data_IF_457752048138
#
_entry.id   IF_457752048138
#
_cell.length_a   1.000
_cell.length_b   1.000
_cell.length_c   1.000
_cell.angle_alpha   90.00
_cell.angle_beta   90.00
_cell.angle_gamma   90.00
#
_symmetry.space_group_name_H-M   'P 1'
#
loop_
_entity.id
_entity.type
_entity.pdbx_description
1 polymer ?
#
# COMPACT_ATOMS: atom_id res chain seq x y z
N UNK A 1 1.92 3.85 -5.33
CA UNK A 1 2.05 3.94 -6.62
C UNK A 1 3.56 5.46 -5.58
N UNK A 2 4.71 5.88 -5.66
CA UNK A 2 4.72 6.78 -5.19
C UNK A 2 4.70 7.98 -5.31
N UNK A 3 4.22 9.44 -5.40
CA UNK A 3 4.10 10.83 -5.67
C UNK A 3 4.48 10.93 -6.93
N UNK A 4 5.75 10.82 -7.11
CA UNK A 4 6.09 11.38 -8.46
C UNK A 4 5.83 10.26 -9.96
N UNK A 5 5.31 9.12 -9.49
CA UNK A 5 4.81 8.49 -10.18
C UNK A 5 3.25 8.39 -10.61
N UNK A 6 2.29 8.90 -8.84
CA UNK A 6 1.14 9.08 -9.28
C UNK A 6 0.35 10.47 -9.85
N UNK A 7 0.87 11.84 -9.88
CA UNK A 7 1.36 12.42 -10.68
C UNK A 7 1.58 12.54 -11.73
N UNK A 8 2.20 11.76 -12.92
CA UNK A 8 2.61 11.63 -13.86
C UNK A 8 1.19 10.73 -14.46
N UNK A 9 0.33 10.11 -14.21
CA UNK A 9 -0.85 9.29 -14.32
C UNK A 9 -2.04 10.05 -14.58
N UNK A 10 -2.54 10.99 -13.35
CA UNK A 10 -3.55 11.58 -12.68
C UNK A 10 -3.22 12.94 -12.83
N UNK A 11 -3.96 13.59 -13.41
CA UNK A 11 -3.80 15.43 -13.01
C UNK A 11 -4.56 15.44 -11.48
N UNK A 12 -3.23 15.90 -10.43
CA UNK A 12 -3.55 15.98 -8.99
C UNK A 12 -4.49 16.72 -8.87
N UNK A 13 -4.74 18.10 -9.73
CA UNK A 13 -6.07 19.14 -9.37
C UNK A 13 -7.26 18.51 -9.06
N UNK A 14 -7.34 17.51 -10.46
CA UNK A 14 -8.81 16.56 -10.67
C UNK A 14 -9.29 15.67 -9.22
N UNK A 15 -8.59 15.55 -8.51
CA UNK A 15 -8.38 14.21 -7.52
C UNK A 15 -8.93 15.04 -5.90
N UNK A 16 -10.06 15.57 -5.66
CA UNK A 16 -10.60 15.91 -4.18
C UNK A 16 -9.63 15.47 -3.46
N UNK A 17 -9.24 14.35 -2.99
CA UNK A 17 -8.67 13.56 -2.22
C UNK A 17 -7.38 12.35 -3.04
N UNK A 18 -6.39 12.29 -2.75
CA UNK A 18 -5.05 10.86 -2.95
C UNK A 18 -4.55 10.61 -2.11
N UNK A 19 -4.68 8.73 -1.81
CA UNK A 19 -3.05 8.58 -0.97
C UNK A 19 -2.72 7.76 -1.75
N UNK A 20 -1.07 8.04 -1.51
CA UNK A 20 0.10 7.76 -2.66
C UNK A 20 1.19 7.36 -1.30
N UNK A 21 2.38 6.93 -1.64
CA UNK A 21 3.21 6.44 -1.59
C UNK A 21 3.11 5.03 -0.01
N UNK A 22 1.89 4.50 -0.28
CA UNK A 22 1.20 3.28 0.88
C UNK A 22 0.35 4.16 1.84
N UNK A 23 0.06 5.23 1.76
CA UNK A 23 -0.43 6.29 3.03
C UNK A 23 0.04 6.64 3.53
N UNK A 24 1.96 6.82 2.89
CA UNK A 24 2.61 7.82 3.71
C UNK A 24 1.97 9.28 3.30
N UNK A 25 1.58 9.71 1.96
CA UNK A 25 0.99 11.04 1.98
C UNK A 25 -0.26 10.96 1.35
N UNK A 26 -1.23 12.23 1.99
CA UNK A 26 -2.65 12.18 1.73
C UNK A 26 -2.25 13.50 1.20
N UNK A 27 -3.10 13.72 0.04
CA UNK A 27 -3.14 15.11 -0.93
C UNK A 27 -4.62 15.30 -1.10
N UNK A 28 -4.63 16.43 -1.05
CA UNK A 28 -6.22 17.12 -1.33
C UNK A 28 -5.95 18.51 -2.60
N UNK A 29 -6.57 18.58 -3.29
CA UNK A 29 -6.07 19.05 -4.63
C UNK A 29 -4.99 19.34 -5.02
N UNK A 30 -4.35 17.98 -5.04
CA UNK A 30 -3.07 17.73 -5.36
C UNK A 30 -1.79 18.23 -4.23
N UNK A 31 -2.31 18.58 -3.25
CA UNK A 31 -1.52 19.60 -2.38
C UNK A 31 -1.51 18.75 -0.90
N UNK A 32 -0.34 18.37 -0.24
CA UNK A 32 -0.03 17.64 0.71
C UNK A 32 -0.83 17.85 1.56
N UNK A 33 -2.27 17.02 2.79
CA UNK A 33 -2.79 17.44 3.56
C UNK A 33 -1.79 17.68 4.81
N UNK A 34 -1.93 18.55 5.07
CA UNK A 34 -0.92 19.21 6.34
C UNK A 34 -1.36 18.70 7.68
N UNK A 35 -2.71 18.26 8.11
CA UNK A 35 -3.23 17.53 9.04
C UNK A 35 -2.76 15.96 8.94
N UNK A 36 -2.65 15.62 8.03
CA UNK A 36 -2.33 14.03 8.07
C UNK A 36 -0.41 14.23 8.50
N UNK A 37 0.21 15.23 7.58
CA UNK A 37 1.61 15.49 7.73
C UNK A 37 1.60 15.65 9.16
N UNK A 38 1.07 16.64 10.17
CA UNK A 38 1.51 16.35 11.35
C UNK A 38 1.28 15.29 12.19
N UNK A 39 0.20 14.49 11.93
CA UNK A 39 -0.74 13.11 12.34
C UNK A 39 0.95 11.93 12.04
N UNK A 40 1.56 11.61 11.67
CA UNK A 40 2.45 10.91 10.78
C UNK A 40 3.96 11.67 11.23
N UNK A 41 3.85 12.73 11.99
CA UNK A 41 5.50 13.73 11.76
C UNK A 41 6.46 12.64 12.90
N UNK A 42 5.61 12.68 14.34
CA UNK A 42 6.60 11.72 14.75
C UNK A 42 7.01 10.34 14.45
N UNK A 43 6.15 9.88 14.09
CA UNK A 43 6.27 8.21 13.26
C UNK A 43 7.23 8.24 12.43
N UNK A 44 7.32 9.58 11.70
CA UNK A 44 8.36 9.34 10.39
C UNK A 44 9.70 10.04 11.16
N UNK A 45 9.85 11.01 12.02
CA UNK A 45 10.82 10.94 12.81
C UNK A 45 11.58 9.74 13.45
N UNK A 46 11.04 9.03 14.52
CA UNK A 46 11.70 7.71 15.11
C UNK A 46 11.97 6.87 13.75
N UNK A 47 11.22 6.55 12.65
CA UNK A 47 11.05 5.71 11.84
C UNK A 47 12.67 6.31 11.37
N UNK A 48 12.89 7.15 10.76
CA UNK A 48 14.29 8.02 9.96
C UNK A 48 15.74 7.56 10.94
N UNK A 49 15.56 7.11 12.59
CA UNK A 49 16.49 6.66 12.90
C UNK A 49 16.56 5.11 12.53
N UNK A 50 16.03 4.70 12.35
CA UNK A 50 16.16 2.80 11.81
C UNK A 50 16.87 2.86 9.90
N UNK A 51 16.96 3.87 9.25
CA UNK A 51 16.76 4.00 7.74
C UNK A 51 18.32 3.11 8.21
N UNK A 52 19.64 3.31 8.92
CA UNK A 52 20.55 2.65 8.92
C UNK A 52 20.58 1.29 8.69
N UNK A 53 19.94 0.81 9.52
CA UNK A 53 19.55 -0.44 10.17
C UNK A 53 18.69 -1.36 9.07
N UNK A 54 18.22 -0.61 7.96
CA UNK A 54 17.35 -1.05 7.49
C UNK A 54 18.03 -1.15 6.10
N UNK A 55 19.13 -0.52 5.97
CA UNK A 55 19.97 -0.71 5.16
C UNK A 55 21.01 -1.80 4.91
N UNK A 56 21.47 -1.93 5.84
CA UNK A 56 22.20 -2.78 6.61
C UNK A 56 21.99 -4.30 6.41
N UNK A 57 20.42 -4.09 6.62
CA UNK A 57 19.78 -5.52 6.60
C UNK A 57 19.67 -5.86 4.79
N UNK A 58 19.80 -5.08 4.32
CA UNK A 58 19.24 -5.06 2.89
C UNK A 58 20.41 -5.61 2.13
N UNK A 59 21.56 -4.88 2.62
CA UNK A 59 23.00 -5.35 2.47
C UNK A 59 23.02 -6.83 2.50
N UNK A 60 22.57 -7.95 3.66
CA UNK A 60 23.10 -8.99 3.54
C UNK A 60 22.43 -9.85 2.58
N UNK A 61 21.42 -9.19 1.94
CA UNK A 61 21.33 -9.85 0.63
C UNK A 61 21.35 -9.27 -0.91
N UNK A 62 21.65 -8.41 -0.72
CA UNK A 62 22.36 -7.62 -2.07
C UNK A 62 22.82 -8.50 -2.80
N UNK A 63 23.60 -9.72 -3.02
CA UNK A 63 23.27 -10.61 -3.84
C UNK A 63 22.40 -11.01 -4.88
N UNK A 64 21.31 -11.32 -3.82
CA UNK A 64 20.11 -11.39 -4.68
C UNK A 64 19.18 -10.35 -4.89
N UNK A 65 19.19 -9.05 -4.66
CA UNK A 65 19.00 -7.72 -5.18
C UNK A 65 19.33 -7.82 -7.06
N UNK A 66 18.23 -7.98 -7.51
CA UNK A 66 18.16 -7.46 -8.86
C UNK A 66 18.25 -5.69 -8.96
N UNK A 67 18.04 -5.10 -8.11
CA UNK A 67 17.87 -3.82 -7.72
C UNK A 67 18.62 -2.99 -6.91
N UNK A 68 18.97 -1.89 -6.96
CA UNK A 68 19.69 -1.17 -5.23
C UNK A 68 18.26 -0.34 -5.25
N UNK A 69 18.39 -0.93 -3.68
CA UNK A 69 17.51 -0.24 -2.67
C UNK A 69 17.70 0.97 -3.05
N UNK A 70 16.11 1.64 -2.59
CA UNK A 70 15.66 3.11 -2.74
C UNK A 70 15.17 3.04 -1.78
N UNK A 71 15.00 4.74 -1.27
CA UNK A 71 13.98 4.92 -0.26
C UNK A 71 13.01 5.92 -1.39
N UNK A 72 11.91 5.63 -0.81
CA UNK A 72 10.78 6.35 -1.35
C UNK A 72 10.41 7.40 -0.70
N UNK A 73 9.72 8.90 -1.10
CA UNK A 73 9.32 9.85 -0.64
C UNK A 73 9.66 10.05 0.72
N UNK A 74 11.14 9.28 1.12
CA UNK A 74 11.31 9.58 2.68
C UNK A 74 10.52 8.50 3.80
N UNK A 75 9.57 7.66 3.05
CA UNK A 75 9.10 6.92 3.72
C UNK A 75 9.17 5.42 4.04
N UNK A 76 9.36 4.70 2.69
CA UNK A 76 9.95 3.45 2.70
C UNK A 76 10.93 2.83 2.05
N UNK A 77 11.42 1.71 2.04
CA UNK A 77 12.51 1.24 1.05
C UNK A 77 11.65 0.36 -0.08
N UNK A 78 12.21 0.64 -1.34
CA UNK A 78 12.00 -0.63 -2.06
C UNK A 78 13.19 -1.19 -2.89
N UNK A 79 13.17 -2.20 -3.14
CA UNK A 79 14.11 -3.01 -4.05
C UNK A 79 13.40 -3.98 -5.25
N UNK A 80 13.99 -4.83 -6.08
CA UNK A 80 13.62 -5.36 -6.51
C UNK A 80 14.20 -7.07 -6.19
N UNK A 81 13.65 -7.99 -5.99
CA UNK A 81 14.46 -9.38 -5.85
C UNK A 81 14.84 -10.53 -6.94
N UNK A 82 15.56 -11.60 -6.75
CA UNK A 82 15.54 -12.51 -8.36
C UNK A 82 14.36 -13.24 -8.70
N UNK A 83 14.65 -13.74 -9.48
CA UNK A 83 13.31 -14.02 -9.83
C UNK A 83 13.57 -15.94 -9.74
N UNK A 84 14.22 -15.96 -8.56
CA UNK A 84 14.73 -17.65 -8.25
C UNK A 84 13.28 -17.42 -6.97
N UNK A 85 12.43 -18.08 -7.31
CA UNK A 85 11.21 -17.95 -6.55
C UNK A 85 12.18 -19.13 -4.71
N UNK A 86 12.82 -20.06 -5.07
CA UNK A 86 12.88 -20.85 -3.50
C UNK A 86 13.79 -20.00 -2.92
N UNK A 87 14.70 -19.39 -3.62
CA UNK A 87 15.85 -18.37 -2.96
C UNK A 87 14.60 -17.52 -1.97
N UNK A 88 13.95 -16.71 -2.90
CA UNK A 88 12.78 -16.03 -2.03
C UNK A 88 11.94 -16.33 -1.00
N UNK A 89 11.59 -17.37 -1.30
CA UNK A 89 10.79 -17.74 -0.50
C UNK A 89 11.56 -18.56 0.73
N UNK A 90 12.16 -19.76 0.61
CA UNK A 90 12.66 -20.31 1.53
C UNK A 90 13.84 -19.58 2.20
N UNK A 91 14.92 -18.40 1.92
CA UNK A 91 15.57 -17.54 2.30
C UNK A 91 15.62 -16.47 2.32
N UNK A 92 14.79 -15.50 1.85
CA UNK A 92 15.15 -14.01 1.90
C UNK A 92 13.33 -13.90 2.94
N UNK A 93 12.82 -13.97 2.84
CA UNK A 93 11.64 -14.04 3.52
C UNK A 93 11.45 -14.17 4.72
N UNK A 94 11.70 -15.52 5.09
CA UNK A 94 11.77 -15.87 6.27
C UNK A 94 13.41 -14.91 7.62
N UNK A 95 14.15 -14.70 6.81
CA UNK A 95 15.38 -14.17 6.75
C UNK A 95 15.19 -12.60 7.10
N UNK A 96 14.49 -11.93 6.56
CA UNK A 96 13.58 -11.00 6.81
C UNK A 96 12.95 -10.37 8.18
N UNK A 97 12.17 -11.37 8.28
CA UNK A 97 10.93 -11.56 8.80
C UNK A 97 11.71 -11.66 10.60
N UNK A 98 13.01 -12.48 10.38
CA UNK A 98 13.73 -12.61 11.40
C UNK A 98 14.79 -11.32 11.73
N UNK A 99 15.09 -10.50 11.05
CA UNK A 99 15.50 -9.27 11.06
C UNK A 99 14.96 -8.42 11.25
N UNK A 100 13.79 -8.12 10.81
CA UNK A 100 13.01 -6.72 11.47
C UNK A 100 12.13 -6.98 12.31
N UNK A 101 12.22 -8.22 13.38
CA UNK A 101 11.48 -8.40 14.15
C UNK A 101 11.04 -7.21 15.30
N UNK A 102 12.15 -6.75 15.75
CA UNK A 102 12.85 -6.06 16.86
C UNK A 102 12.12 -4.67 16.32
N UNK A 103 11.87 -4.03 14.87
CA UNK A 103 11.90 -3.09 14.56
C UNK A 103 10.28 -2.56 14.68
N UNK A 104 9.54 -1.31 14.16
CA UNK A 104 8.45 -1.08 13.79
C UNK A 104 8.57 -1.11 12.32
N UNK A 105 8.57 -2.30 11.90
CA UNK A 105 8.92 -1.92 10.09
C UNK A 105 8.20 -3.19 9.66
N UNK A 106 7.73 -3.72 8.79
CA UNK A 106 7.42 -4.78 8.02
C UNK A 106 7.85 -4.70 6.75
N UNK A 107 7.45 -6.26 6.08
CA UNK A 107 7.74 -6.35 4.65
C UNK A 107 6.60 -6.64 3.73
N UNK A 108 6.76 -6.37 2.64
CA UNK A 108 5.38 -7.00 1.63
C UNK A 108 6.39 -7.38 0.60
N UNK A 109 6.25 -8.40 -0.64
CA UNK A 109 6.57 -8.98 -1.69
C UNK A 109 5.17 -8.51 -2.93
N UNK A 110 5.23 -8.08 -3.97
CA UNK A 110 4.69 -8.37 -5.12
C UNK A 110 5.46 -8.39 -6.19
N UNK A 111 4.83 -9.55 -6.75
CA UNK A 111 5.81 -10.04 -7.76
C UNK A 111 7.24 -10.21 -7.19
N UNK A 112 8.00 -9.39 -8.35
CA UNK A 112 9.33 -9.65 -7.64
C UNK A 112 9.84 -8.28 -7.05
N UNK A 113 8.78 -7.10 -6.62
CA UNK A 113 9.01 -5.94 -5.74
C UNK A 113 8.71 -6.35 -4.61
N UNK A 114 9.89 -5.67 -3.85
CA UNK A 114 10.10 -6.17 -2.34
C UNK A 114 10.10 -4.74 -1.67
N UNK A 115 9.19 -4.47 -1.33
CA UNK A 115 8.69 -2.97 -0.27
C UNK A 115 9.39 -3.21 1.42
N UNK A 116 9.97 -2.51 1.77
CA UNK A 116 9.91 -2.36 3.52
C UNK A 116 9.46 -1.52 4.07
N UNK A 117 8.34 -1.18 4.73
CA UNK A 117 7.55 -0.31 5.27
C UNK A 117 7.62 -0.07 6.46
N UNK A 118 7.22 0.84 7.10
CA UNK A 118 7.00 1.38 8.69
C UNK A 118 5.67 0.74 8.66
N UNK A 119 5.08 0.24 9.69
CA UNK A 119 3.88 -0.60 10.05
C UNK A 119 2.89 0.33 10.56
N UNK A 120 2.88 1.41 10.94
CA UNK A 120 2.50 2.31 11.00
C UNK A 120 1.64 3.11 9.67
N UNK A 121 2.85 2.90 8.40
CA UNK A 121 2.32 4.04 7.33
C UNK A 121 1.91 2.64 6.69
N UNK A 122 0.12 3.06 6.76
CA UNK A 122 -0.14 2.10 5.54
C UNK A 122 -1.56 2.31 5.17
N UNK A 123 -2.30 2.06 3.86
CA UNK A 123 -3.31 2.34 3.15
C UNK A 123 -4.54 2.42 4.12
N UNK A 124 -4.80 1.61 5.52
CA UNK A 124 -6.07 1.34 5.98
C UNK A 124 -5.57 2.44 6.81
N UNK A 125 -4.38 2.95 7.33
CA UNK A 125 -4.52 3.94 8.53
C UNK A 125 -4.98 5.10 8.16
N UNK A 126 -4.43 5.65 6.71
CA UNK A 126 -4.29 6.69 5.45
C UNK A 126 -6.30 7.03 5.18
N UNK A 127 -7.07 5.55 4.80
CA UNK A 127 -8.07 5.52 4.83
C UNK A 127 -8.48 6.10 5.76
N UNK A 128 -8.74 5.06 7.13
CA UNK A 128 -9.14 5.42 8.34
C UNK A 128 -9.23 6.72 8.84
N UNK A 129 -7.78 7.34 8.95
CA UNK A 129 -7.73 8.56 9.12
C UNK A 129 -8.81 9.74 8.27
N UNK A 130 -8.73 9.48 7.11
CA UNK A 130 -9.69 10.32 6.38
C UNK A 130 -10.84 10.00 6.31
N UNK A 131 -11.17 8.89 6.50
CA UNK A 131 -12.67 8.63 6.60
C UNK A 131 -13.13 9.73 7.92
N UNK A 132 -12.42 9.48 8.85
CA UNK A 132 -12.80 10.21 10.30
C UNK A 132 -12.76 11.77 9.71
N UNK A 133 -11.96 12.48 9.00
CA UNK A 133 -11.50 13.80 8.81
C UNK A 133 -12.78 14.08 8.17
N UNK A 134 -13.29 13.90 7.18
CA UNK A 134 -14.33 13.58 6.05
C UNK A 134 -15.41 13.52 6.84
N UNK A 135 -15.79 12.82 7.94
CA UNK A 135 -16.80 12.04 8.34
C UNK A 135 -17.83 11.60 7.97
N UNK A 136 -17.43 11.00 7.06
CA UNK A 136 -17.97 9.80 6.31
C UNK A 136 -18.38 8.32 6.77
N UNK A 137 -19.70 8.06 6.76
CA UNK A 137 -20.43 7.41 7.61
C UNK A 137 -20.11 6.06 6.52
N UNK A 138 -19.87 6.27 5.28
CA UNK A 138 -20.47 4.86 4.52
C UNK A 138 -19.25 4.92 3.22
N UNK A 139 -18.30 3.76 2.78
CA UNK A 139 -17.28 3.11 2.23
C UNK A 139 -17.35 2.53 1.65
N UNK A 140 -17.27 2.66 0.36
CA UNK A 140 -16.57 1.50 -0.90
C UNK A 140 -15.40 1.74 -0.81
N UNK A 141 -15.43 0.25 -0.89
CA UNK A 141 -13.64 -0.31 -1.11
C UNK A 141 -13.34 -1.14 -2.92
N UNK A 142 -12.94 -0.66 -3.01
CA UNK A 142 -12.07 -1.96 -4.03
C UNK A 142 -10.72 -1.66 -4.17
N UNK A 143 -9.88 -2.98 -4.98
CA UNK A 143 -8.22 -3.19 -4.85
C UNK A 143 -8.21 -4.53 -5.34
N UNK A 144 -6.94 -4.59 -5.82
CA UNK A 144 -6.43 -5.65 -6.80
C UNK A 144 -5.01 -6.33 -5.94
N UNK A 145 -4.33 -5.90 -5.18
CA UNK A 145 -3.15 -6.02 -4.96
C UNK A 145 -2.94 -7.04 -3.62
N UNK A 146 -2.01 -7.03 -3.01
CA UNK A 146 -1.56 -7.87 -1.45
C UNK A 146 -1.75 -6.82 -0.68
N UNK A 147 -1.40 -5.62 -0.83
CA UNK A 147 -1.48 -4.03 0.20
C UNK A 147 -2.61 -4.00 0.71
N UNK A 148 -3.48 -4.38 -0.80
CA UNK A 148 -5.21 -3.55 -0.75
C UNK A 148 -6.10 -4.25 0.72
N UNK A 149 -5.78 -5.30 0.75
CA UNK A 149 -6.50 -6.18 2.24
C UNK A 149 -6.90 -5.62 3.35
N UNK A 150 -5.99 -4.51 3.61
CA UNK A 150 -6.23 -3.99 4.68
C UNK A 150 -7.25 -3.06 4.62
N UNK A 151 -7.03 -2.11 3.64
CA UNK A 151 -7.81 -0.95 3.49
C UNK A 151 -9.18 -1.05 2.42
N UNK A 152 -9.25 -2.76 2.35
CA UNK A 152 -10.46 -2.88 1.74
C UNK A 152 -11.39 -3.52 2.81
N UNK A 153 -11.24 -4.29 4.11
CA UNK A 153 -12.03 -4.61 5.09
C UNK A 153 -12.58 -3.33 5.99
N UNK A 154 -12.50 -2.44 5.78
CA UNK A 154 -12.65 -1.06 6.04
C UNK A 154 -13.94 -0.62 5.30
N UNK A 155 -14.31 -1.35 4.04
CA UNK A 155 -15.61 -0.65 3.04
C UNK A 155 -16.68 -1.44 3.78
N UNK A 156 -18.12 -0.33 3.89
CA UNK A 156 -19.27 -1.13 3.41
C UNK A 156 -19.66 -2.00 2.43
N UNK A 157 -19.39 -1.37 1.54
CA UNK A 157 -19.70 -2.41 0.08
C UNK A 157 -17.71 -2.69 -0.20
N UNK A 158 -17.63 -3.57 -0.16
CA UNK A 158 -15.91 -4.21 -0.85
C UNK A 158 -15.73 -4.83 -2.09
N UNK A 159 -15.14 -4.30 -3.21
CA UNK A 159 -15.31 -5.18 -4.54
C UNK A 159 -13.41 -5.53 -4.71
N UNK A 160 -13.83 -6.90 -5.10
CA UNK A 160 -12.40 -7.49 -5.41
C UNK A 160 -12.67 -7.84 -6.78
N UNK A 161 -11.11 -7.50 -7.73
CA UNK A 161 -11.33 -8.39 -8.99
C UNK A 161 -11.20 -9.70 -9.27
N UNK A 162 -11.90 -10.70 -9.93
CA UNK A 162 -11.86 -12.09 -9.67
C UNK A 162 -10.44 -12.45 -9.96
N UNK A 163 -9.42 -13.37 -9.54
CA UNK A 163 -8.36 -13.98 -9.79
C UNK A 163 -7.38 -12.74 -9.45
N UNK A 164 -7.49 -11.75 -8.90
CA UNK A 164 -6.26 -10.59 -8.64
C UNK A 164 -5.99 -11.31 -7.30
N UNK A 165 -4.50 -10.81 -6.75
CA UNK A 165 -3.94 -11.10 -5.87
C UNK A 165 -4.87 -11.31 -4.11
N UNK A 166 -4.92 -10.22 -4.48
CA UNK A 166 -6.05 -10.06 -2.77
C UNK A 166 -7.03 -10.93 -2.93
N UNK A 167 -7.70 -11.49 -4.32
CA UNK A 167 -8.92 -12.37 -4.09
C UNK A 167 -8.18 -13.80 -4.15
N UNK A 168 -6.98 -13.71 -4.21
CA UNK A 168 -6.29 -15.59 -3.60
C UNK A 168 -6.05 -15.53 -2.78
N UNK A 169 -5.32 -14.08 -1.96
CA UNK A 169 -5.16 -14.10 -0.62
C UNK A 169 -6.21 -14.29 0.24
N UNK A 170 -7.41 -13.53 -0.21
CA UNK A 170 -8.71 -13.66 1.05
C UNK A 170 -9.42 -14.96 0.94
N UNK A 171 -9.58 -16.09 2.10
CA UNK A 171 -9.83 -17.25 2.14
C UNK A 171 -11.34 -17.54 1.99
N UNK A 172 -11.90 -16.71 2.99
CA UNK A 172 -13.64 -16.67 2.95
C UNK A 172 -13.70 -15.04 2.35
N UNK A 173 -14.63 -15.26 1.27
CA UNK A 173 -15.07 -14.57 0.24
C UNK A 173 -16.11 -13.78 0.86
N UNK A 174 -16.92 -14.05 1.81
CA UNK A 174 -18.18 -13.53 2.54
C UNK A 174 -18.01 -11.89 2.60
N UNK A 175 -19.21 -10.85 2.13
CA UNK A 175 -19.12 -9.88 2.21
C UNK A 175 -18.26 -9.37 1.41
N UNK A 176 -17.61 -10.02 0.47
CA UNK A 176 -17.01 -8.72 -0.76
C UNK A 176 -17.57 -9.66 -2.08
N UNK A 177 -18.30 -8.48 -3.33
CA UNK A 177 -18.89 -8.50 -4.14
C UNK A 177 -17.08 -8.63 -5.13
N UNK A 178 -17.83 -9.72 -5.97
CA UNK A 178 -16.37 -10.42 -6.91
C UNK A 178 -16.43 -9.47 -7.97
N UNK A 179 -15.96 -9.01 -9.11
CA UNK A 179 -16.37 -8.07 -10.29
C UNK A 179 -15.31 -8.62 -10.88
N UNK A 180 -15.17 -8.21 -12.19
CA UNK A 180 -14.64 -8.66 -13.20
C UNK A 180 -13.45 -7.89 -13.23
N UNK A 181 -12.41 -9.03 -14.06
CA UNK A 181 -10.98 -7.93 -14.10
C UNK A 181 -11.13 -6.92 -15.29
N UNK A 182 -9.50 -5.87 -15.18
CA UNK A 182 -9.82 -5.18 -16.32
C UNK A 182 -10.46 -3.91 -16.56
N UNK A 183 -10.95 -3.38 -17.89
CA UNK A 183 -11.99 -2.57 -18.04
C UNK A 183 -13.41 -2.91 -17.48
N UNK A 184 -13.76 -4.08 -18.20
CA UNK A 184 -15.06 -4.55 -17.50
C UNK A 184 -15.21 -4.33 -15.82
N UNK A 185 -14.32 -5.21 -15.04
CA UNK A 185 -14.61 -4.77 -13.55
C UNK A 185 -14.20 -3.41 -13.13
N UNK A 186 -13.72 -2.21 -13.85
CA UNK A 186 -13.79 -0.92 -13.52
C UNK A 186 -15.51 -0.46 -13.57
N UNK A 187 -16.34 -0.99 -14.78
CA UNK A 187 -17.41 -0.30 -15.04
C UNK A 187 -18.35 -0.76 -14.13
N UNK A 188 -17.98 -2.37 -13.37
CA UNK A 188 -18.96 -2.90 -12.61
C UNK A 188 -18.69 -1.90 -11.41
N UNK A 189 -17.75 -1.66 -11.03
CA UNK A 189 -17.16 -0.73 -10.15
C UNK A 189 -17.92 0.32 -9.93
N UNK A 190 -17.73 1.20 -11.23
CA UNK A 190 -18.78 2.36 -11.34
C UNK A 190 -19.81 2.54 -11.09
N UNK A 191 -20.83 1.29 -11.74
CA UNK A 191 -22.14 0.63 -11.43
C UNK A 191 -22.15 0.64 -10.47
N UNK A 192 -21.44 -0.01 -9.26
CA UNK A 192 -22.24 0.00 -7.83
C UNK A 192 -22.02 1.23 -7.11
N UNK A 193 -20.84 2.33 -7.43
CA UNK A 193 -20.55 3.54 -7.40
C UNK A 193 -22.36 4.69 -7.69
N UNK A 194 -22.53 4.41 -8.40
CA UNK A 194 -23.70 5.37 -9.08
C UNK A 194 -25.01 5.16 -8.20
N UNK A 195 -24.97 3.67 -8.29
CA UNK A 195 -26.40 2.98 -7.76
C UNK A 195 -26.68 3.82 -6.03
N UNK A 196 -25.44 4.02 -5.50
CA UNK A 196 -24.85 4.82 -4.19
C UNK A 196 -25.88 6.24 -4.16
N UNK A 197 -25.82 6.76 -5.25
CA UNK A 197 -25.98 8.10 -5.19
C UNK A 197 -27.50 8.68 -5.18
N UNK A 198 -28.08 7.42 -5.60
CA UNK A 198 -29.70 7.79 -6.13
C UNK A 198 -30.45 7.33 -4.19
#
# INVERSE_FOLDING_TARGET
RSLAQFSRIIPLQDCPYAVVANGGIILHKGQPLKVWQEHIERTRQIQALDYPKILDILTKYQKYLTRTPSLVDNLFFFTKVTEDQDIVQEFILPSLEKDLKDLEWTFTLQGLKLYIIPKEISKENALSFLKDYLKEEFLITSGDGKLDAGFLSLGDIKMIPKNSEVYQLINNKDGYMIVNQGIEGAEDIFSVVLEQKT
#
